data_IF_745134120653
#
_entry.id   IF_745134120653
#
_cell.length_a   1.000
_cell.length_b   1.000
_cell.length_c   1.000
_cell.angle_alpha   90.00
_cell.angle_beta   90.00
_cell.angle_gamma   90.00
#
_symmetry.space_group_name_H-M   'P 1'
#
loop_
_entity.id
_entity.type
_entity.pdbx_description
1 polymer ?
#
# COMPACT_ATOMS: atom_id res chain seq x y z
N UNK A 1 2.90 -14.85 -12.75
CA UNK A 1 3.79 -14.39 -11.34
C UNK A 1 3.94 -12.61 -11.48
N UNK A 2 3.42 -12.00 -12.45
CA UNK A 2 3.74 -10.40 -12.38
C UNK A 2 2.04 -10.22 -11.63
N UNK A 3 1.20 -10.72 -12.01
CA UNK A 3 -0.02 -11.16 -11.90
C UNK A 3 -0.69 -10.98 -9.85
N UNK A 4 0.29 -11.65 -9.01
CA UNK A 4 0.05 -12.28 -7.92
C UNK A 4 0.93 -11.03 -6.79
N UNK A 5 1.48 -9.91 -7.65
CA UNK A 5 1.43 -9.03 -6.78
C UNK A 5 0.96 -7.61 -6.72
N UNK A 6 0.85 -7.90 -7.83
CA UNK A 6 -0.32 -6.59 -8.39
C UNK A 6 -1.41 -6.87 -7.30
N UNK A 7 -2.27 -8.44 -7.62
CA UNK A 7 -3.34 -8.10 -6.93
C UNK A 7 -3.43 -8.09 -5.36
N UNK A 8 -1.95 -8.37 -4.50
CA UNK A 8 -1.38 -7.94 -2.67
C UNK A 8 -1.73 -6.87 -2.51
N UNK A 9 -1.06 -5.65 -3.82
CA UNK A 9 -1.25 -4.10 -3.58
C UNK A 9 -2.39 -3.87 -3.79
N UNK A 10 -2.95 -3.93 -5.30
CA UNK A 10 -4.33 -3.43 -5.46
C UNK A 10 -5.59 -3.90 -4.67
N UNK A 11 -5.64 -5.47 -4.04
CA UNK A 11 -6.80 -5.74 -3.19
C UNK A 11 -6.34 -4.85 -1.60
N UNK A 12 -5.66 -4.36 -1.31
CA UNK A 12 -5.04 -3.57 -0.50
C UNK A 12 -5.51 -2.27 -0.12
N UNK A 13 -5.43 -1.53 -1.47
CA UNK A 13 -5.46 -0.36 -1.83
C UNK A 13 -6.89 0.08 -2.07
N UNK A 14 -7.72 -0.63 -3.01
CA UNK A 14 -9.11 -0.48 -3.71
C UNK A 14 -10.12 -0.98 -2.20
N UNK A 15 -9.47 -1.64 -1.19
CA UNK A 15 -10.64 -1.73 0.21
C UNK A 15 -10.09 -0.97 0.99
N UNK A 16 -9.49 -0.24 0.90
CA UNK A 16 -9.56 1.58 1.47
C UNK A 16 -10.18 2.36 0.78
N UNK A 17 -10.35 2.72 -0.22
CA UNK A 17 -11.81 3.28 -1.16
C UNK A 17 -12.99 3.07 -1.21
N UNK A 18 -13.16 1.32 -1.08
CA UNK A 18 -14.21 0.69 -0.60
C UNK A 18 -14.80 0.59 0.28
N UNK A 19 -13.69 0.58 1.37
CA UNK A 19 -14.35 0.49 2.64
C UNK A 19 -14.96 1.94 2.89
N UNK A 20 -14.25 3.30 2.88
CA UNK A 20 -14.10 4.48 3.15
C UNK A 20 -15.99 4.30 2.48
N UNK A 21 -16.25 4.12 0.82
CA UNK A 21 -17.17 4.41 0.93
C UNK A 21 -18.31 3.18 1.17
N UNK A 22 -18.52 2.22 1.75
CA UNK A 22 -19.34 1.31 2.43
C UNK A 22 -19.48 1.54 3.89
N UNK A 23 -18.75 2.74 4.57
CA UNK A 23 -18.36 2.89 5.96
C UNK A 23 -19.18 4.14 5.65
N UNK A 24 -19.42 5.24 4.70
CA UNK A 24 -19.83 6.02 4.49
C UNK A 24 -21.70 5.91 4.57
N UNK A 25 -21.79 4.85 3.79
CA UNK A 25 -23.25 4.53 3.16
C UNK A 25 -23.57 3.71 5.17
N UNK A 26 -23.27 3.34 5.71
CA UNK A 26 -23.61 2.52 6.90
C UNK A 26 -24.16 4.16 7.65
N UNK A 27 -22.68 4.89 7.59
CA UNK A 27 -23.35 6.68 8.35
C UNK A 27 -24.60 7.10 7.76
N UNK A 28 -24.97 7.16 6.96
CA UNK A 28 -26.07 7.67 6.40
C UNK A 28 -27.52 6.90 6.39
N UNK A 29 -27.16 5.69 6.68
CA UNK A 29 -28.36 4.57 7.17
C UNK A 29 -28.52 4.81 8.86
N UNK A 30 -27.63 4.89 9.85
CA UNK A 30 -27.38 5.15 10.80
C UNK A 30 -28.43 6.68 11.40
N UNK A 31 -27.86 7.26 10.78
CA UNK A 31 -28.41 8.83 10.98
C UNK A 31 -29.52 8.73 10.44
N UNK A 32 -30.15 7.72 9.48
CA UNK A 32 -31.39 7.91 9.01
C UNK A 32 -32.57 7.33 10.02
N UNK A 33 -31.86 6.74 11.36
CA UNK A 33 -32.19 5.62 12.25
C UNK A 33 -32.83 4.56 11.95
N UNK A 34 -31.70 3.48 11.40
CA UNK A 34 -31.94 2.29 10.73
C UNK A 34 -30.80 2.07 12.02
N UNK A 35 -30.94 0.45 12.48
CA UNK A 35 -30.46 -0.28 13.64
C UNK A 35 -29.17 -0.90 12.97
N UNK A 36 -28.51 -0.74 13.94
CA UNK A 36 -26.80 -1.33 13.49
C UNK A 36 -26.85 -2.83 11.98
N UNK A 37 -27.20 -3.82 13.09
CA UNK A 37 -27.66 -4.97 12.15
C UNK A 37 -28.44 -4.90 10.89
N UNK A 38 -29.40 -3.92 10.99
CA UNK A 38 -30.54 -3.67 9.57
C UNK A 38 -29.59 -3.06 8.17
N UNK A 39 -28.30 -2.06 8.94
CA UNK A 39 -27.57 -1.08 8.56
C UNK A 39 -26.36 -2.12 7.47
N UNK A 40 -26.27 -2.75 8.42
CA UNK A 40 -25.33 -4.05 7.73
C UNK A 40 -25.98 -4.89 6.72
N UNK A 41 -27.63 -5.42 6.72
CA UNK A 41 -28.20 -6.01 6.01
C UNK A 41 -28.44 -5.16 4.72
N UNK A 42 -28.74 -3.89 4.92
CA UNK A 42 -28.86 -3.08 3.46
C UNK A 42 -27.41 -3.04 2.71
N UNK A 43 -26.27 -3.19 3.48
CA UNK A 43 -25.46 -3.16 2.47
C UNK A 43 -24.62 -3.81 1.91
N UNK A 44 -24.60 -5.02 2.47
CA UNK A 44 -24.85 -6.41 1.53
C UNK A 44 -25.64 -6.52 0.88
N UNK A 45 -26.80 -5.94 1.17
CA UNK A 45 -28.09 -6.46 -0.27
C UNK A 45 -27.58 -5.56 -1.36
N UNK A 46 -26.57 -4.53 -1.50
CA UNK A 46 -25.95 -3.90 -2.39
C UNK A 46 -25.21 -4.15 -3.31
N UNK A 47 -24.90 -5.87 -2.19
CA UNK A 47 -23.72 -6.52 -3.24
C UNK A 47 -22.16 -6.00 -2.88
N UNK A 48 -22.00 -5.62 -1.57
CA UNK A 48 -20.72 -5.21 -0.96
C UNK A 48 -20.30 -6.46 -0.44
N UNK A 49 -19.03 -7.31 -0.88
CA UNK A 49 -18.56 -8.78 -0.61
C UNK A 49 -18.08 -8.35 1.13
N UNK A 50 -17.54 -7.49 1.70
CA UNK A 50 -17.43 -7.41 2.72
C UNK A 50 -18.25 -7.25 3.86
N UNK A 51 -19.13 -6.53 3.44
CA UNK A 51 -20.66 -6.08 4.44
C UNK A 51 -21.31 -7.35 4.41
N UNK A 52 -21.37 -8.70 3.12
CA UNK A 52 -22.05 -10.17 3.25
C UNK A 52 -20.93 -10.84 4.17
N UNK A 53 -19.66 -10.54 3.93
CA UNK A 53 -18.95 -12.04 4.66
C UNK A 53 -19.04 -11.26 6.36
N UNK A 54 -19.24 -9.99 7.01
CA UNK A 54 -19.75 -9.84 8.16
C UNK A 54 -20.45 -9.91 8.43
N UNK A 55 -21.88 -9.92 7.64
CA UNK A 55 -23.19 -10.24 8.32
C UNK A 55 -23.27 -12.14 8.36
N UNK A 56 -22.34 -12.79 7.41
CA UNK A 56 -22.80 -14.15 7.61
C UNK A 56 -22.02 -14.90 8.80
N UNK A 57 -20.73 -13.80 8.86
CA UNK A 57 -20.06 -13.83 10.84
C UNK A 57 -21.14 -13.95 11.54
N UNK A 58 -21.59 -12.59 11.44
CA UNK A 58 -22.61 -12.36 13.16
C UNK A 58 -23.47 -13.40 12.91
N UNK A 59 -24.09 -13.62 11.95
CA UNK A 59 -25.23 -14.79 11.79
C UNK A 59 -24.95 -16.24 12.20
N UNK A 60 -23.37 -16.22 12.17
CA UNK A 60 -23.18 -17.69 13.05
C UNK A 60 -22.75 -17.50 14.43
N UNK A 61 -22.95 -15.94 14.37
CA UNK A 61 -22.90 -16.13 16.61
C UNK A 61 -21.51 -15.27 16.57
N UNK A 62 -20.38 -14.56 16.00
CA UNK A 62 -19.70 -13.64 15.69
C UNK A 62 -20.57 -12.46 16.14
N UNK A 63 -19.52 -11.74 17.11
CA UNK A 63 -19.57 -10.28 17.63
C UNK A 63 -19.38 -9.75 16.49
N UNK A 64 -20.12 -8.25 16.25
CA UNK A 64 -20.30 -7.71 15.14
C UNK A 64 -18.98 -6.87 15.05
N UNK A 65 -18.47 -6.36 16.34
CA UNK A 65 -16.90 -5.86 16.21
C UNK A 65 -16.14 -6.68 15.56
N UNK A 66 -15.80 -8.01 16.08
CA UNK A 66 -15.25 -8.90 15.88
C UNK A 66 -15.24 -9.51 14.32
N UNK A 67 -15.91 -9.61 13.94
CA UNK A 67 -16.42 -10.17 12.65
C UNK A 67 -16.30 -8.51 11.35
N UNK A 68 -15.90 -7.49 11.85
CA UNK A 68 -15.61 -6.54 11.40
C UNK A 68 -13.86 -6.48 11.72
N UNK A 69 -13.59 -6.98 12.17
CA UNK A 69 -12.46 -6.55 12.63
C UNK A 69 -11.42 -7.70 11.63
N UNK A 70 -12.23 -8.90 11.60
CA UNK A 70 -11.51 -10.26 10.70
C UNK A 70 -11.36 -9.77 9.26
N UNK A 71 -11.61 -8.97 9.11
CA UNK A 71 -11.42 -8.38 7.19
C UNK A 71 -10.19 -7.64 6.97
N UNK A 72 -9.89 -7.45 8.10
CA UNK A 72 -8.54 -6.67 8.64
C UNK A 72 -8.20 -5.58 7.41
N UNK A 73 -7.36 -4.44 7.86
CA UNK A 73 -6.54 -3.57 6.58
C UNK A 73 -7.56 -1.97 7.91
N UNK A 74 -8.46 -1.72 6.85
CA UNK A 74 -9.25 -0.39 6.78
C UNK A 74 -10.43 -0.87 7.84
N UNK A 75 -10.89 -2.44 7.90
CA UNK A 75 -11.76 -2.78 8.55
C UNK A 75 -11.34 -2.94 10.14
N UNK A 76 -10.25 -2.64 10.18
CA UNK A 76 -9.89 -3.45 11.68
C UNK A 76 -9.46 -1.72 12.20
N UNK A 77 -9.92 -0.43 11.72
CA UNK A 77 -9.89 0.70 11.98
C UNK A 77 -11.05 1.20 12.43
N UNK A 78 -12.13 0.72 11.37
CA UNK A 78 -13.69 0.62 11.81
C UNK A 78 -13.83 -0.29 12.74
N UNK A 79 -13.69 -1.26 13.02
CA UNK A 79 -13.90 -2.26 14.52
C UNK A 79 -13.25 -1.41 15.79
N UNK A 80 -12.53 -0.86 15.51
CA UNK A 80 -11.82 -0.05 16.31
C UNK A 80 -12.68 0.94 16.77
N UNK A 81 -12.92 1.58 15.80
CA UNK A 81 -13.64 3.15 15.98
C UNK A 81 -15.20 2.94 16.51
N UNK A 82 -15.57 1.46 16.21
CA UNK A 82 -17.11 1.33 16.29
C UNK A 82 -17.03 0.61 18.06
N UNK A 83 -16.32 0.06 18.52
CA UNK A 83 -15.99 -0.75 19.84
C UNK A 83 -16.16 0.78 20.90
N UNK A 84 -15.09 1.69 20.33
CA UNK A 84 -14.95 3.10 21.31
C UNK A 84 -16.04 3.65 21.55
N UNK A 85 -16.41 3.83 19.98
CA UNK A 85 -17.95 4.87 20.23
C UNK A 85 -19.29 4.11 20.80
N UNK A 86 -19.12 2.80 21.07
CA UNK A 86 -20.76 2.24 21.30
C UNK A 86 -20.06 2.18 23.46
N UNK A 87 -18.88 1.96 23.02
CA UNK A 87 -18.17 1.84 24.76
C UNK A 87 -19.00 2.82 25.14
N UNK A 88 -18.27 4.33 24.85
CA UNK A 88 -18.46 5.64 25.81
C UNK A 88 -20.08 5.99 25.58
N UNK A 89 -20.88 5.67 24.06
CA UNK A 89 -22.13 5.78 24.40
C UNK A 89 -21.93 7.30 22.95
N UNK A 90 -20.88 7.70 22.76
CA UNK A 90 -20.59 8.33 21.55
C UNK A 90 -21.93 8.05 20.04
N UNK A 91 -22.41 9.42 19.60
CA UNK A 91 -23.00 9.18 17.88
C UNK A 91 -22.50 8.74 16.95
N UNK A 92 -23.01 7.31 17.00
CA UNK A 92 -22.12 6.16 15.89
C UNK A 92 -22.31 6.54 14.64
N UNK A 93 -23.09 7.26 14.02
CA UNK A 93 -23.43 7.92 12.92
C UNK A 93 -22.18 9.44 12.52
N UNK A 94 -22.16 10.04 13.53
CA UNK A 94 -21.04 11.06 13.18
C UNK A 94 -19.81 10.00 13.40
N UNK A 95 -19.60 9.49 14.76
CA UNK A 95 -17.87 8.56 13.98
C UNK A 95 -17.45 7.64 12.73
N UNK A 96 -18.80 7.26 12.05
CA UNK A 96 -18.57 6.51 11.26
C UNK A 96 -18.04 7.40 9.75
N UNK A 97 -18.80 8.58 9.79
CA UNK A 97 -19.17 9.43 9.07
C UNK A 97 -17.13 9.90 8.92
N UNK A 98 -16.76 10.40 10.37
CA UNK A 98 -15.39 10.83 10.58
C UNK A 98 -14.49 9.77 9.92
N UNK A 99 -14.78 8.55 10.02
CA UNK A 99 -13.95 7.41 9.89
C UNK A 99 -13.67 7.14 8.36
N UNK A 100 -14.67 7.64 7.61
CA UNK A 100 -15.35 7.55 6.37
C UNK A 100 -14.44 8.69 5.80
N UNK A 101 -14.51 9.64 6.07
CA UNK A 101 -13.44 10.67 5.48
C UNK A 101 -12.15 10.65 5.39
N UNK A 102 -11.85 10.12 6.97
CA UNK A 102 -10.01 9.65 7.21
C UNK A 102 -9.62 8.66 6.32
N UNK A 103 -10.72 7.72 6.20
CA UNK A 103 -10.15 6.70 5.37
C UNK A 103 -9.80 6.66 3.70
N UNK A 104 -10.92 7.76 3.31
CA UNK A 104 -10.96 8.28 1.99
C UNK A 104 -9.54 9.00 1.84
N UNK A 105 -9.06 9.83 2.99
CA UNK A 105 -7.93 10.25 2.62
C UNK A 105 -6.76 9.51 2.66
N UNK A 106 -6.62 8.46 3.41
CA UNK A 106 -5.59 7.69 3.43
C UNK A 106 -5.99 7.09 1.89
N UNK A 107 -6.93 6.63 1.36
CA UNK A 107 -6.95 6.06 -0.14
C UNK A 107 -6.41 7.06 -0.62
N UNK A 108 -6.76 8.57 -1.11
CA UNK A 108 -6.14 9.68 -1.81
C UNK A 108 -4.44 9.68 -1.77
N UNK A 109 -4.12 9.65 -0.66
CA UNK A 109 -2.69 9.27 -0.56
C UNK A 109 -1.91 8.64 -0.98
N UNK A 110 -2.66 7.16 -0.88
CA UNK A 110 -1.90 6.09 -1.68
C UNK A 110 -1.89 6.38 -2.74
N UNK A 111 -3.29 6.70 -3.43
CA UNK A 111 -3.50 7.16 -5.16
C UNK A 111 -2.34 7.90 -5.31
N UNK A 112 -1.83 8.92 -5.37
CA UNK A 112 -0.82 10.14 -4.66
C UNK A 112 0.28 9.81 -5.23
N UNK A 113 0.86 8.51 -4.43
CA UNK A 113 2.09 8.18 -4.35
C UNK A 113 2.29 7.01 -5.40
N UNK A 114 1.16 6.06 -6.01
CA UNK A 114 1.23 5.26 -7.05
C UNK A 114 1.20 5.92 -8.28
N UNK A 115 0.51 7.21 -8.24
CA UNK A 115 0.56 8.16 -9.50
C UNK A 115 1.90 8.73 -9.97
N UNK A 116 3.01 9.01 -8.63
CA UNK A 116 4.01 9.54 -8.93
C UNK A 116 4.80 8.24 -9.22
N UNK A 117 4.62 6.75 -9.02
CA UNK A 117 5.43 5.21 -9.27
C UNK A 117 4.68 5.66 -10.43
N UNK A 118 4.23 5.85 -10.97
CA UNK A 118 3.35 4.92 -12.71
C UNK A 118 4.60 5.40 -13.35
N UNK A 119 4.86 6.50 -13.49
CA UNK A 119 6.04 6.83 -14.98
C UNK A 119 7.29 6.24 -15.20
N UNK A 120 7.92 6.09 -13.50
CA UNK A 120 9.09 5.49 -13.55
C UNK A 120 9.40 4.51 -13.51
N UNK A 121 8.13 3.55 -13.33
CA UNK A 121 7.89 1.87 -13.17
C UNK A 121 7.61 1.67 -14.80
N UNK A 122 7.35 1.99 -15.39
CA UNK A 122 6.43 2.30 -16.65
C UNK A 122 8.15 2.38 -17.41
N UNK A 123 9.06 3.08 -17.51
CA UNK A 123 10.23 2.78 -18.11
C UNK A 123 11.35 1.82 -17.53
N UNK A 124 10.91 1.93 -16.29
CA UNK A 124 11.94 0.69 -16.02
C UNK A 124 11.41 -0.72 -16.43
N UNK A 125 10.29 -0.68 -16.91
CA UNK A 125 9.75 -1.96 -17.26
C UNK A 125 9.96 -2.35 -19.08
N UNK A 126 10.27 -0.91 -19.34
CA UNK A 126 10.49 -0.58 -20.78
C UNK A 126 12.15 -1.15 -20.94
N UNK A 127 12.90 -0.52 -20.23
CA UNK A 127 14.73 -0.93 -19.96
C UNK A 127 14.51 -2.36 -20.00
N UNK A 128 13.88 -3.13 -18.93
CA UNK A 128 14.48 -4.24 -18.49
C UNK A 128 13.39 -5.15 -19.62
N UNK A 129 12.92 -4.77 -21.01
CA UNK A 129 12.44 -5.34 -22.13
C UNK A 129 13.69 -5.43 -23.13
N UNK A 130 14.38 -4.44 -23.11
CA UNK A 130 15.42 -4.20 -24.20
C UNK A 130 16.49 -5.31 -24.27
N UNK A 131 16.90 -5.94 -23.17
CA UNK A 131 18.14 -7.37 -23.62
C UNK A 131 17.21 -8.44 -24.11
N UNK A 132 16.20 -8.86 -24.15
CA UNK A 132 15.44 -9.38 -24.99
C UNK A 132 14.77 -9.15 -26.50
N UNK A 133 14.55 -7.88 -26.81
CA UNK A 133 14.74 -6.87 -27.98
C UNK A 133 15.68 -7.06 -28.83
N UNK A 134 17.13 -6.74 -28.00
CA UNK A 134 18.38 -7.07 -28.67
C UNK A 134 18.38 -8.43 -29.19
N UNK A 135 18.53 -9.87 -28.57
CA UNK A 135 18.43 -11.07 -28.69
C UNK A 135 17.52 -11.62 -29.96
N UNK A 136 15.85 -10.71 -29.81
CA UNK A 136 15.46 -11.04 -30.75
C UNK A 136 16.13 -10.30 -32.53
N UNK A 137 16.36 -9.25 -32.25
CA UNK A 137 16.89 -8.50 -33.24
C UNK A 137 18.20 -9.84 -33.99
N UNK A 138 18.68 -9.40 -33.08
CA UNK A 138 19.75 -10.78 -33.28
C UNK A 138 19.20 -11.62 -34.31
N UNK A 139 18.61 -12.73 -33.96
CA UNK A 139 17.61 -13.73 -34.45
C UNK A 139 17.27 -13.22 -35.91
N UNK A 140 16.38 -12.26 -35.81
CA UNK A 140 15.99 -11.70 -36.97
C UNK A 140 16.98 -11.15 -37.80
N UNK A 141 17.88 -10.70 -37.75
CA UNK A 141 19.17 -10.45 -39.02
C UNK A 141 19.72 -11.15 -39.55
N UNK A 142 19.16 -12.99 -39.06
CA UNK A 142 19.80 -14.42 -39.35
C UNK A 142 21.12 -14.49 -38.88
N UNK A 143 21.92 -13.87 -37.47
CA UNK A 143 22.57 -14.21 -37.01
C UNK A 143 22.51 -16.06 -36.66
N UNK A 144 23.36 -16.84 -36.39
CA UNK A 144 23.23 -17.91 -36.13
C UNK A 144 23.58 -18.02 -34.58
N UNK A 145 22.61 -17.09 -33.47
CA UNK A 145 22.56 -16.68 -32.22
C UNK A 145 22.05 -18.16 -31.28
N UNK A 146 21.75 -19.07 -31.73
CA UNK A 146 21.03 -20.24 -30.93
C UNK A 146 22.77 -21.31 -31.35
N UNK A 147 23.14 -21.47 -32.46
CA UNK A 147 24.62 -22.13 -32.84
C UNK A 147 25.98 -21.85 -32.05
N UNK A 148 25.46 -20.64 -31.66
CA UNK A 148 26.74 -19.88 -30.68
C UNK A 148 26.15 -20.24 -29.26
N UNK A 149 25.12 -20.08 -28.91
CA UNK A 149 24.76 -20.33 -27.65
C UNK A 149 25.09 -21.69 -27.28
N UNK A 150 24.82 -22.26 -27.94
CA UNK A 150 24.72 -24.19 -27.48
C UNK A 150 26.01 -24.79 -27.61
N UNK A 151 26.92 -24.44 -28.88
CA UNK A 151 28.05 -24.76 -29.58
C UNK A 151 29.20 -24.48 -28.67
N UNK A 152 28.87 -22.93 -28.14
CA UNK A 152 30.43 -22.50 -27.39
C UNK A 152 29.80 -22.04 -25.76
N UNK A 153 31.07 -22.72 -24.79
CA UNK A 153 30.87 -22.36 -23.46
C UNK A 153 30.96 -21.12 -23.30
N UNK A 154 31.43 -20.24 -23.87
CA UNK A 154 31.48 -18.57 -23.65
C UNK A 154 30.45 -18.01 -23.85
N UNK A 155 29.44 -18.41 -25.18
CA UNK A 155 28.24 -17.89 -25.46
C UNK A 155 27.14 -18.61 -24.30
N UNK A 156 26.86 -19.49 -24.22
CA UNK A 156 26.01 -20.27 -22.77
C UNK A 156 26.62 -18.91 -21.95
N UNK A 157 27.68 -19.29 -21.23
CA UNK A 157 28.04 -18.36 -20.02
C UNK A 157 27.40 -16.96 -20.56
N UNK A 158 27.77 -16.11 -21.34
CA UNK A 158 27.08 -14.87 -21.75
C UNK A 158 25.62 -14.38 -21.25
N UNK A 159 25.04 -15.99 -21.65
CA UNK A 159 23.37 -15.78 -21.59
C UNK A 159 22.96 -15.95 -20.34
N UNK A 160 23.41 -17.00 -19.39
CA UNK A 160 22.98 -17.34 -18.00
C UNK A 160 23.91 -15.84 -17.36
N UNK A 161 24.80 -15.31 -17.95
CA UNK A 161 25.24 -14.38 -17.02
C UNK A 161 24.26 -13.00 -16.88
N UNK A 162 24.18 -12.48 -18.21
CA UNK A 162 23.02 -12.16 -18.55
C UNK A 162 21.52 -11.73 -17.97
N UNK A 163 20.81 -13.07 -18.22
CA UNK A 163 19.79 -13.61 -17.49
C UNK A 163 19.83 -13.27 -15.95
N UNK A 164 20.79 -13.85 -14.91
CA UNK A 164 21.38 -13.39 -13.83
C UNK A 164 20.90 -11.77 -13.38
N UNK A 165 21.88 -10.95 -14.14
CA UNK A 165 21.79 -9.37 -14.28
C UNK A 165 20.00 -9.01 -13.99
N UNK A 166 19.73 -9.59 -15.12
CA UNK A 166 18.03 -9.10 -15.18
C UNK A 166 17.41 -9.81 -14.20
N UNK A 167 17.41 -11.20 -13.98
CA UNK A 167 17.36 -11.27 -12.38
C UNK A 167 17.62 -10.46 -11.53
N UNK A 168 18.66 -10.13 -11.29
CA UNK A 168 19.00 -8.95 -10.03
C UNK A 168 18.50 -7.77 -10.27
N UNK A 169 18.39 -7.54 -11.39
CA UNK A 169 18.09 -6.31 -11.55
C UNK A 169 16.44 -5.92 -11.14
N UNK A 170 15.29 -6.75 -11.76
CA UNK A 170 14.32 -6.83 -11.19
C UNK A 170 14.44 -6.95 -10.07
N UNK A 171 14.55 -8.37 -8.95
CA UNK A 171 14.64 -8.72 -7.32
C UNK A 171 15.14 -6.85 -7.29
N UNK A 172 16.19 -6.03 -7.41
CA UNK A 172 16.46 -4.85 -6.81
C UNK A 172 15.10 -3.93 -6.94
N UNK A 173 14.92 -4.18 -7.71
CA UNK A 173 14.02 -2.90 -7.98
C UNK A 173 12.41 -2.72 -7.28
N UNK A 174 12.12 -4.42 -7.45
CA UNK A 174 11.30 -4.94 -6.18
C UNK A 174 11.16 -4.70 -5.21
N UNK A 175 12.72 -4.64 -4.63
CA UNK A 175 12.72 -4.62 -3.01
C UNK A 175 12.59 -2.57 -3.17
N UNK A 176 13.28 -2.38 -3.97
CA UNK A 176 13.08 -0.17 -3.77
C UNK A 176 11.74 -0.17 -3.82
N UNK A 177 11.01 -0.62 -4.68
CA UNK A 177 9.33 -0.42 -4.83
C UNK A 177 8.44 -0.68 -3.07
N UNK A 178 8.59 -1.97 -2.92
CA UNK A 178 8.28 -2.19 -1.39
C UNK A 178 8.59 -1.52 -0.04
N UNK A 179 9.93 -0.83 -0.75
CA UNK A 179 10.47 0.20 0.43
C UNK A 179 9.40 1.37 0.51
N UNK A 180 9.21 1.45 -0.68
CA UNK A 180 8.35 3.11 -0.84
C UNK A 180 6.69 3.07 -0.52
N UNK A 181 6.47 1.66 -0.62
CA UNK A 181 4.90 1.49 -0.17
C UNK A 181 4.67 2.00 1.10
N UNK A 182 3.68 2.48 1.46
CA UNK A 182 2.91 3.40 2.89
C UNK A 182 2.87 2.27 3.83
N UNK A 183 3.24 2.98 4.94
CA UNK A 183 3.17 2.19 5.89
C UNK A 183 1.74 1.77 6.42
N UNK A 184 1.85 0.51 6.80
CA UNK A 184 0.50 -0.13 7.63
C UNK A 184 -0.28 1.06 8.08
N UNK A 185 -1.73 0.61 7.96
CA UNK A 185 -2.47 1.58 9.43
C UNK A 185 -2.81 2.98 8.60
N UNK A 186 -3.64 2.89 9.25
CA UNK A 186 -4.42 4.86 9.20
C UNK A 186 -3.25 6.27 9.91
N UNK A 187 -3.13 7.37 9.42
CA UNK A 187 -2.47 8.11 10.34
C UNK A 187 -3.18 8.79 10.49
N UNK A 188 -3.06 9.27 11.74
CA UNK A 188 -4.11 9.96 12.94
C UNK A 188 -4.91 9.51 13.55
N UNK A 189 -5.30 7.82 12.85
CA UNK A 189 -6.91 7.04 13.40
C UNK A 189 -6.32 7.23 14.81
N UNK A 190 -5.63 6.91 15.77
CA UNK A 190 -5.51 7.01 17.01
C UNK A 190 -6.00 8.26 17.91
N UNK A 191 -5.47 9.04 17.33
CA UNK A 191 -5.79 10.41 17.52
C UNK A 191 -7.31 10.67 17.98
N UNK A 192 -7.57 10.70 16.62
CA UNK A 192 -9.12 10.83 16.45
C UNK A 192 -9.88 9.99 17.69
N UNK A 193 -9.61 8.50 17.51
CA UNK A 193 -10.08 7.50 18.55
C UNK A 193 -10.24 8.34 19.55
N UNK A 194 -9.33 8.49 19.93
CA UNK A 194 -8.88 9.24 21.67
C UNK A 194 -9.85 10.44 22.18
N UNK A 195 -10.38 11.23 20.62
CA UNK A 195 -11.26 12.64 20.63
C UNK A 195 -12.49 12.24 20.60
N UNK A 196 -12.89 10.92 20.04
CA UNK A 196 -13.94 10.48 20.15
C UNK A 196 -14.48 9.89 21.03
N UNK A 197 -13.20 9.28 22.07
CA UNK A 197 -13.29 8.59 23.47
C UNK A 197 -13.91 9.62 24.66
N UNK A 198 -13.04 10.62 24.24
CA UNK A 198 -13.50 11.90 25.33
C UNK A 198 -14.68 12.71 24.96
N UNK A 199 -15.26 12.64 24.09
CA UNK A 199 -16.79 13.55 22.83
C UNK A 199 -17.21 12.62 24.09
N UNK A 200 -17.34 11.54 24.00
CA UNK A 200 -18.56 10.30 24.85
C UNK A 200 -18.40 10.74 26.25
N UNK A 201 -17.38 11.70 26.83
CA UNK A 201 -17.59 11.49 28.36
C UNK A 201 -16.84 10.96 29.22
N UNK A 202 -15.35 10.17 28.36
CA UNK A 202 -14.69 9.32 28.85
C UNK A 202 -13.44 9.86 29.68
N UNK A 203 -13.25 9.84 30.86
CA UNK A 203 -11.55 10.57 31.18
C UNK A 203 -10.57 10.04 30.31
N UNK A 204 -9.25 10.75 30.74
CA UNK A 204 -7.96 10.83 29.28
C UNK A 204 -7.57 9.29 30.05
N UNK A 205 -7.39 8.58 31.02
CA UNK A 205 -6.85 7.85 31.14
C UNK A 205 -7.91 6.38 31.02
N UNK A 206 -8.69 6.65 30.39
CA UNK A 206 -10.21 5.91 30.31
C UNK A 206 -9.88 5.21 28.51
N UNK A 207 -9.59 6.80 28.10
CA UNK A 207 -9.85 6.77 26.70
C UNK A 207 -8.43 5.96 26.01
N UNK A 208 -7.03 6.85 26.65
CA UNK A 208 -6.08 5.91 26.44
C UNK A 208 -5.95 4.90 26.67
N UNK A 209 -6.68 4.13 27.56
CA UNK A 209 -6.63 2.23 27.80
C UNK A 209 -7.88 1.90 26.62
N UNK A 210 -8.93 2.09 26.63
CA UNK A 210 -9.47 1.69 25.41
C UNK A 210 -9.15 1.94 23.74
N UNK A 211 -8.32 3.04 23.78
CA UNK A 211 -7.92 2.61 22.19
C UNK A 211 -6.26 2.11 22.20
N UNK A 212 -5.85 1.85 23.12
CA UNK A 212 -4.73 1.28 23.35
C UNK A 212 -5.37 -0.51 23.12
N UNK A 213 -5.88 -0.78 23.74
CA UNK A 213 -6.66 -2.17 23.76
C UNK A 213 -7.11 -2.26 22.48
N UNK A 214 -7.75 -1.42 21.52
CA UNK A 214 -8.43 -1.81 20.14
C UNK A 214 -7.88 -1.53 18.62
N UNK A 215 -6.27 -1.27 18.87
CA UNK A 215 -5.66 -0.90 17.81
C UNK A 215 -4.40 -1.36 18.46
N UNK A 216 -3.30 -2.12 16.94
CA UNK A 216 -1.73 -1.99 17.43
C UNK A 216 -0.84 -0.96 17.15
N UNK A 217 -0.57 -0.67 18.14
CA UNK A 217 0.58 0.56 18.89
C UNK A 217 2.07 1.02 17.92
N UNK A 218 2.09 2.06 17.53
CA UNK A 218 3.49 2.36 17.44
C UNK A 218 3.78 3.60 18.89
N UNK A 219 4.37 3.31 19.76
CA UNK A 219 5.35 4.13 20.92
C UNK A 219 5.52 5.64 20.55
N UNK A 220 6.00 5.85 19.47
CA UNK A 220 5.79 7.47 18.84
C UNK A 220 4.59 8.04 18.74
N UNK A 221 2.91 7.35 18.54
CA UNK A 221 2.49 8.13 18.58
C UNK A 221 1.54 8.31 19.39
N UNK A 222 1.43 7.44 20.81
CA UNK A 222 1.29 7.50 21.99
C UNK A 222 1.68 8.58 22.71
N UNK A 223 3.09 8.67 22.70
CA UNK A 223 4.04 10.08 23.25
C UNK A 223 3.41 11.08 22.69
N UNK A 224 3.14 11.78 21.26
CA UNK A 224 2.87 12.76 20.49
C UNK A 224 1.11 13.11 21.16
N UNK A 225 0.35 11.90 21.17
CA UNK A 225 -0.84 12.02 21.99
C UNK A 225 -0.80 12.33 23.67
N UNK A 226 0.09 11.93 24.10
CA UNK A 226 0.19 12.64 25.40
C UNK A 226 0.75 13.99 25.63
N UNK A 227 1.90 14.55 24.56
CA UNK A 227 1.81 15.56 24.61
C UNK A 227 1.26 16.74 24.35
N UNK A 228 0.20 16.49 22.88
CA UNK A 228 -0.97 17.44 22.59
C UNK A 228 -2.33 17.13 23.74
N UNK A 229 -2.52 16.40 24.76
CA UNK A 229 -3.04 16.18 26.30
C UNK A 229 -2.62 17.01 27.53
N UNK A 230 -0.90 17.24 27.33
CA UNK A 230 -0.45 17.98 28.60
C UNK A 230 -0.51 19.50 28.23
N UNK A 231 -0.85 19.52 26.93
CA UNK A 231 -0.90 21.02 25.72
C UNK A 231 -2.23 21.42 26.33
N UNK A 232 -3.25 20.35 26.25
CA UNK A 232 -4.55 20.86 26.51
C UNK A 232 -4.81 21.12 27.79
N UNK A 233 -4.20 20.87 28.71
CA UNK A 233 -4.15 20.95 30.10
C UNK A 233 -3.22 22.05 30.31
N UNK A 234 -2.43 22.63 29.85
CA UNK A 234 -1.79 23.58 30.28
C UNK A 234 -2.50 24.84 29.67
N UNK A 235 -3.30 24.79 28.02
CA UNK A 235 -3.76 26.12 27.28
C UNK A 235 -5.40 25.70 27.80
N UNK A 236 -6.01 25.34 28.31
CA UNK A 236 -7.29 25.13 29.14
C UNK A 236 -8.03 24.97 27.74
N UNK A 237 -7.33 24.50 26.82
CA UNK A 237 -8.30 24.21 25.34
C UNK A 237 -8.96 22.85 25.66
N UNK A 238 -10.07 22.57 24.75
CA UNK A 238 -10.65 21.38 24.58
C UNK A 238 -9.42 20.10 24.12
N UNK A 239 -9.48 19.37 24.90
CA UNK A 239 -8.34 18.42 24.05
C UNK A 239 -8.78 17.42 23.19
N UNK A 240 -10.10 16.95 22.77
CA UNK A 240 -10.75 17.05 21.81
C UNK A 240 -10.40 17.48 20.02
N UNK A 241 -10.23 18.79 20.19
CA UNK A 241 -10.03 19.96 19.15
C UNK A 241 -8.96 19.90 18.81
N UNK A 242 -7.75 19.43 19.82
CA UNK A 242 -6.53 19.55 19.85
C UNK A 242 -5.81 18.08 18.92
N UNK A 243 -6.63 17.26 19.70
CA UNK A 243 -6.44 15.98 19.14
C UNK A 243 -6.97 15.71 17.73
N UNK A 244 -7.70 16.44 17.43
CA UNK A 244 -8.72 16.38 15.83
C UNK A 244 -7.75 16.83 14.90
N UNK A 245 -6.93 18.38 15.34
CA UNK A 245 -6.20 19.01 14.54
C UNK A 245 -4.66 18.19 14.19
N UNK A 246 -4.29 17.19 15.16
CA UNK A 246 -3.01 16.95 15.77
C UNK A 246 -3.20 15.28 14.68
N UNK A 247 -4.37 14.93 14.40
CA UNK A 247 -4.83 13.60 13.62
C UNK A 247 -4.63 14.34 12.32
N UNK A 248 -5.23 15.46 11.84
CA UNK A 248 -4.99 16.23 10.48
C UNK A 248 -3.71 16.20 10.02
N UNK A 249 -2.90 17.08 10.99
CA UNK A 249 -1.44 17.15 10.63
C UNK A 249 -0.71 15.96 10.43
N UNK A 250 -1.10 14.52 11.07
CA UNK A 250 -0.18 13.35 10.95
C UNK A 250 -0.56 13.04 9.63
N UNK A 251 -1.57 12.99 8.88
CA UNK A 251 -2.49 12.40 7.56
C UNK A 251 -1.62 13.47 7.02
N UNK A 252 -2.05 14.96 6.84
CA UNK A 252 -1.05 15.68 5.78
C UNK A 252 0.66 15.76 5.88
N UNK A 253 0.92 15.18 7.20
CA UNK A 253 2.49 14.56 6.77
C UNK A 253 2.44 13.97 6.35
N UNK A 254 2.54 12.47 6.74
CA UNK A 254 2.10 11.31 5.98
C UNK A 254 1.86 11.31 4.24
N UNK A 255 1.17 12.34 3.97
CA UNK A 255 0.94 12.41 2.34
C UNK A 255 2.43 12.89 1.90
N UNK A 256 2.46 14.21 2.62
CA UNK A 256 4.10 15.12 1.75
C UNK A 256 4.73 13.79 1.56
N UNK A 257 5.52 12.98 2.78
CA UNK A 257 6.41 11.89 3.03
C UNK A 257 6.39 10.64 1.85
N UNK A 258 5.03 10.03 1.72
CA UNK A 258 4.98 9.36 0.95
C UNK A 258 5.33 10.01 -0.70
N UNK A 259 5.03 11.11 -0.92
CA UNK A 259 5.40 12.04 -2.26
C UNK A 259 6.41 12.42 -2.50
N UNK A 260 7.60 12.31 -1.13
CA UNK A 260 9.13 12.76 -1.39
C UNK A 260 9.78 11.31 -1.21
N UNK A 261 9.07 10.07 -1.04
CA UNK A 261 9.70 8.74 -0.98
C UNK A 261 9.51 8.49 -2.06
N UNK A 262 8.34 8.39 -2.98
CA UNK A 262 8.11 8.25 -4.20
C UNK A 262 9.36 8.98 -5.42
N UNK A 263 9.53 10.60 -5.07
CA UNK A 263 10.32 11.26 -5.68
C UNK A 263 11.33 10.41 -5.41
N UNK A 264 11.83 10.59 -4.41
CA UNK A 264 13.70 10.02 -4.51
C UNK A 264 13.48 8.28 -4.78
N UNK A 265 12.12 7.46 -5.04
CA UNK A 265 12.23 6.54 -5.35
C UNK A 265 12.43 6.27 -7.06
N UNK A 266 12.48 7.39 -7.26
CA UNK A 266 12.14 7.74 -9.01
C UNK A 266 13.67 7.75 -9.22
N UNK A 267 14.62 8.41 -8.80
CA UNK A 267 16.00 8.71 -8.88
C UNK A 267 16.61 7.49 -8.49
N UNK A 268 16.46 6.60 -7.31
CA UNK A 268 16.86 5.48 -7.73
C UNK A 268 16.86 3.93 -8.10
N UNK A 269 15.82 4.21 -8.79
CA UNK A 269 15.51 3.06 -9.83
C UNK A 269 16.28 3.63 -10.70
N UNK A 270 17.10 4.25 -11.11
CA UNK A 270 17.92 4.63 -12.21
C UNK A 270 19.34 3.73 -12.09
N UNK A 271 19.61 3.35 -10.64
CA UNK A 271 21.02 2.60 -10.13
C UNK A 271 20.54 1.39 -10.96
N UNK A 272 20.01 0.51 -10.29
CA UNK A 272 19.52 -1.29 -10.89
C UNK A 272 19.37 -1.08 -12.35
N UNK A 273 18.67 -0.34 -13.09
CA UNK A 273 18.28 0.02 -14.30
C UNK A 273 20.32 0.13 -15.01
N UNK A 274 20.68 1.34 -14.61
CA UNK A 274 22.11 1.33 -15.39
C UNK A 274 23.09 0.23 -15.22
N UNK A 275 23.17 -0.36 -13.65
CA UNK A 275 24.51 -1.45 -13.40
C UNK A 275 24.03 -2.93 -13.57
N UNK A 276 22.95 -3.05 -14.23
CA UNK A 276 22.26 -4.41 -14.07
C UNK A 276 21.58 -4.39 -15.33
N UNK A 277 20.94 -3.81 -16.24
CA UNK A 277 20.21 -3.86 -17.50
C UNK A 277 21.52 -3.70 -18.98
N UNK A 278 21.83 -2.73 -18.64
CA UNK A 278 23.17 -2.10 -19.32
C UNK A 278 23.84 -3.20 -19.84
N UNK A 279 24.64 -3.78 -19.03
CA UNK A 279 25.55 -5.17 -18.71
C UNK A 279 25.19 -6.00 -19.78
N UNK A 280 23.90 -6.53 -18.84
CA UNK A 280 22.81 -7.44 -19.47
C UNK A 280 22.33 -7.39 -21.28
N UNK A 281 22.56 -6.25 -21.58
CA UNK A 281 22.21 -5.73 -22.73
C UNK A 281 23.35 -6.46 -23.74
N UNK A 282 24.26 -6.04 -23.23
CA UNK A 282 25.53 -6.18 -24.19
C UNK A 282 25.93 -7.62 -24.00
N UNK A 283 25.80 -8.74 -22.92
CA UNK A 283 25.59 -9.99 -22.82
C UNK A 283 24.49 -10.89 -23.29
N UNK A 284 23.60 -10.35 -23.48
CA UNK A 284 22.57 -11.00 -23.97
C UNK A 284 22.34 -10.63 -25.67
N UNK A 285 22.53 -9.38 -25.97
CA UNK A 285 22.41 -8.55 -27.22
C UNK A 285 23.64 -8.69 -28.15
N UNK A 286 24.69 -8.00 -27.27
CA UNK A 286 26.01 -7.71 -28.14
C UNK A 286 26.88 -8.84 -28.06
N UNK A 287 27.17 -9.94 -27.32
CA UNK A 287 28.20 -11.04 -27.02
C UNK A 287 27.72 -11.48 -28.26
N UNK A 288 26.56 -12.47 -28.23
CA UNK A 288 26.59 -13.60 -28.87
C UNK A 288 27.12 -13.35 -30.56
N UNK A 289 26.08 -11.88 -30.80
CA UNK A 289 26.08 -11.47 -32.23
C UNK A 289 27.58 -11.34 -32.66
N UNK A 290 28.51 -10.46 -31.54
CA UNK A 290 29.89 -10.36 -32.16
C UNK A 290 30.50 -11.75 -32.20
N UNK A 291 30.29 -12.69 -31.51
CA UNK A 291 30.82 -13.94 -31.57
C UNK A 291 30.41 -14.74 -32.27
N UNK A 292 29.15 -14.88 -33.45
CA UNK A 292 28.51 -15.33 -34.74
C UNK A 292 29.73 -14.85 -35.81
N UNK A 293 29.61 -13.28 -35.75
CA UNK A 293 30.78 -12.48 -36.71
C UNK A 293 31.90 -13.04 -36.80
N UNK A 294 32.47 -13.03 -36.09
CA UNK A 294 34.05 -13.85 -34.96
C UNK A 294 34.39 -14.85 -36.07
N UNK A 295 32.98 -16.00 -35.70
CA UNK A 295 33.28 -17.57 -36.27
C UNK A 295 33.16 -17.04 -37.87
N UNK A 296 31.76 -16.34 -38.38
CA UNK A 296 31.82 -16.06 -39.87
C UNK A 296 32.89 -15.54 -40.91
N UNK A 297 33.94 -14.98 -40.16
CA UNK A 297 35.08 -14.68 -40.31
C UNK A 297 36.21 -15.30 -40.45
N UNK A 298 36.35 -16.41 -41.51
CA UNK A 298 37.88 -16.84 -41.45
C UNK A 298 38.97 -16.02 -41.34
N UNK A 299 40.09 -15.63 -40.47
CA UNK A 299 40.72 -15.04 -40.53
C UNK A 299 42.09 -15.41 -41.24
N UNK A 300 42.58 -14.84 -41.84
CA UNK A 300 43.43 -15.39 -43.41
C UNK A 300 44.74 -15.36 -42.10
N UNK A 301 45.44 -16.54 -42.29
CA UNK A 301 46.80 -16.87 -41.38
C UNK A 301 47.76 -17.22 -42.38
#
# INVERSE_FOLDING_TARGET
MVTSLRRGVDAGQHGGADAATSVQTLAVLLQAGAVPLVAWHHLAGTGDTHASAIVSRVESGTPLVSAIEAEGGAWADLAAAWEVATTVGAPLAEVLRMIAETLRDAASAADDVRIALAEPAGTARLLLWMPFAGLLLGFALGFDTIGVIVGNPLGAACVIAGLLLVLAARFWTRRLLRRAAPAPGTPGMRAELVAVALSGGASIDRALRLVADSSASGADQEERIRTVLDLSRAAGVPAGELLRASAAQDRHASRIQGRIRAAKLSTRLLVPLGVCTLPAFLLLGVAPLLLSVLRSTPLPL
#
